data_IF_825173551330
#
_entry.id   IF_825173551330
#
_cell.length_a   1.000
_cell.length_b   1.000
_cell.length_c   1.000
_cell.angle_alpha   90.00
_cell.angle_beta   90.00
_cell.angle_gamma   90.00
#
_symmetry.space_group_name_H-M   'P 1'
#
loop_
_entity.id
_entity.type
_entity.pdbx_description
1 polymer ?
#
# COMPACT_ATOMS: atom_id res chain seq x y z
N UNK A 1 -7.89 -28.96 25.59
CA UNK A 1 -6.43 -27.73 25.03
C UNK A 1 -6.37 -27.48 23.73
N UNK A 2 -6.95 -27.02 23.11
CA UNK A 2 -6.76 -27.11 21.65
C UNK A 2 -6.81 -25.76 21.30
N UNK A 3 -6.14 -25.11 20.96
CA UNK A 3 -5.43 -23.77 20.37
C UNK A 3 -5.31 -23.76 18.59
N UNK A 4 -6.31 -23.86 17.89
CA UNK A 4 -6.10 -23.55 16.22
C UNK A 4 -5.06 -22.92 16.53
N UNK A 5 -3.93 -22.85 16.32
CA UNK A 5 -2.67 -22.08 15.69
C UNK A 5 -3.39 -21.19 14.25
N UNK A 6 -3.24 -20.25 14.25
CA UNK A 6 -3.94 -18.94 12.82
C UNK A 6 -2.91 -19.15 11.96
N UNK A 7 -3.39 -20.25 10.91
CA UNK A 7 -2.78 -19.80 9.84
C UNK A 7 -2.22 -18.87 8.97
N UNK A 8 -1.31 -18.88 8.64
CA UNK A 8 -0.86 -17.36 7.96
C UNK A 8 -1.62 -16.97 7.50
N UNK A 9 -2.48 -16.04 7.65
CA UNK A 9 -3.65 -15.20 6.73
C UNK A 9 -3.10 -14.60 5.71
N UNK A 10 -3.15 -15.69 4.54
CA UNK A 10 -3.34 -14.71 2.90
C UNK A 10 -4.08 -13.79 3.27
N UNK A 11 -3.60 -12.51 3.69
CA UNK A 11 -4.25 -11.38 3.58
C UNK A 11 -5.06 -11.48 1.97
N UNK A 12 -6.51 -11.24 1.87
CA UNK A 12 -7.20 -11.10 1.12
C UNK A 12 -7.03 -10.18 0.28
N UNK A 13 -7.20 -9.81 -0.95
CA UNK A 13 -7.44 -8.78 -2.07
C UNK A 13 -7.41 -7.51 -1.65
N UNK A 14 -8.27 -7.32 -0.97
CA UNK A 14 -8.97 -6.23 -0.55
C UNK A 14 -7.95 -5.52 0.92
N UNK A 15 -6.90 -6.09 1.65
CA UNK A 15 -6.25 -5.68 2.85
C UNK A 15 -5.12 -5.71 1.94
N UNK A 16 -4.52 -5.59 0.56
CA UNK A 16 -3.66 -4.99 0.18
C UNK A 16 -3.42 -4.10 -0.36
N UNK A 17 -4.65 -3.92 -0.96
CA UNK A 17 -5.08 -2.27 -1.78
C UNK A 17 -5.47 -1.21 -0.14
N UNK A 18 -5.63 -1.97 1.22
CA UNK A 18 -5.42 -0.81 2.09
C UNK A 18 -3.94 -0.66 2.68
N UNK A 19 -3.13 -1.65 2.84
CA UNK A 19 -1.89 -1.69 2.70
C UNK A 19 -0.97 -0.55 2.08
N UNK A 20 -1.43 -0.56 0.75
CA UNK A 20 -0.80 0.24 0.03
C UNK A 20 -1.19 1.50 -0.02
N UNK A 21 -3.06 2.22 0.77
CA UNK A 21 -2.85 3.38 0.94
C UNK A 21 -2.30 3.71 2.41
N UNK A 22 -2.38 2.80 2.81
CA UNK A 22 -1.87 3.30 4.40
C UNK A 22 -0.80 3.66 4.07
N UNK A 23 0.28 2.84 3.58
CA UNK A 23 2.01 2.93 3.40
C UNK A 23 1.90 4.23 2.31
N UNK A 24 0.96 4.58 1.60
CA UNK A 24 1.15 5.99 0.18
C UNK A 24 0.60 7.34 1.17
N UNK A 25 -0.45 6.99 1.82
CA UNK A 25 -0.45 8.16 3.16
C UNK A 25 0.84 8.60 4.29
N UNK A 26 1.37 7.65 4.49
CA UNK A 26 2.55 7.48 5.38
C UNK A 26 3.76 7.98 4.64
N UNK A 27 3.84 7.85 3.22
CA UNK A 27 4.99 8.07 2.00
C UNK A 27 5.02 9.80 1.97
N UNK A 28 3.46 10.03 1.83
CA UNK A 28 2.84 11.16 1.14
C UNK A 28 3.01 12.61 2.45
N UNK A 29 2.74 12.09 3.80
CA UNK A 29 2.45 12.63 4.74
C UNK A 29 4.05 13.18 5.31
N UNK A 30 4.63 12.70 4.99
CA UNK A 30 6.32 12.79 5.50
C UNK A 30 7.27 13.63 4.59
N UNK A 31 6.98 13.67 2.91
CA UNK A 31 7.90 13.96 1.60
C UNK A 31 6.89 15.23 0.83
N UNK A 32 5.32 14.95 1.14
CA UNK A 32 4.74 15.74 0.15
C UNK A 32 4.30 14.68 -0.87
N UNK A 33 3.34 15.19 -1.67
CA UNK A 33 3.23 14.55 -3.11
C UNK A 33 4.48 14.46 -3.64
N UNK A 34 5.28 15.82 -3.89
CA UNK A 34 6.76 16.25 -4.57
C UNK A 34 7.85 14.65 -4.38
N UNK A 35 7.89 14.77 -2.81
CA UNK A 35 8.53 14.12 -2.51
C UNK A 35 8.59 12.54 -2.72
N UNK A 36 7.16 12.85 -2.57
CA UNK A 36 7.06 10.56 -2.23
C UNK A 36 7.19 9.67 -3.49
N UNK A 37 7.54 9.19 -3.74
CA UNK A 37 8.19 8.24 -4.98
C UNK A 37 6.91 6.73 -4.44
N UNK A 38 6.73 6.69 -5.98
CA UNK A 38 6.08 4.85 -5.96
C UNK A 38 6.84 4.02 -5.57
N UNK A 39 8.35 3.63 -5.91
CA UNK A 39 9.11 2.66 -4.94
C UNK A 39 9.56 3.00 -3.62
N UNK A 40 9.08 4.14 -2.67
CA UNK A 40 8.95 3.98 -1.54
C UNK A 40 7.56 3.54 -0.66
N UNK A 41 6.64 3.99 -1.69
CA UNK A 41 5.73 3.74 -0.92
C UNK A 41 5.09 1.93 -1.26
N UNK A 42 5.94 1.35 -2.54
CA UNK A 42 6.38 0.21 -2.64
C UNK A 42 7.11 -0.89 -1.80
N UNK A 43 7.74 -0.12 -1.16
CA UNK A 43 9.17 -0.26 -0.07
C UNK A 43 8.48 -0.58 1.58
N UNK A 44 7.44 0.65 1.77
CA UNK A 44 6.65 0.56 2.45
C UNK A 44 5.44 0.03 3.07
N UNK A 45 4.56 -0.76 1.86
CA UNK A 45 3.67 -1.40 1.73
C UNK A 45 4.28 -2.93 1.31
N UNK A 46 5.41 -3.35 1.46
CA UNK A 46 5.88 -4.72 1.59
C UNK A 46 5.71 -5.53 0.00
N UNK A 47 5.60 -4.21 -1.06
CA UNK A 47 5.14 -4.50 -2.13
C UNK A 47 6.13 -4.45 -3.27
N UNK A 48 6.36 -5.18 -4.77
CA UNK A 48 7.06 -4.24 -5.69
C UNK A 48 6.10 -3.25 -6.33
N UNK A 49 6.67 -2.27 -6.91
CA UNK A 49 6.11 -0.92 -7.71
C UNK A 49 5.49 -1.64 -8.88
N UNK A 50 5.31 -2.87 -9.47
CA UNK A 50 4.29 -3.16 -10.26
C UNK A 50 3.31 -3.57 -9.93
N UNK A 51 3.03 -3.73 -8.29
CA UNK A 51 1.68 -3.74 -7.95
C UNK A 51 0.91 -2.40 -7.69
N UNK A 52 1.62 -1.94 -7.16
CA UNK A 52 0.98 -0.37 -7.62
C UNK A 52 0.68 -0.15 -8.63
N UNK A 53 1.32 -0.38 -9.67
CA UNK A 53 1.26 0.14 -11.16
C UNK A 53 -0.20 -0.79 -11.44
N UNK A 54 -0.36 -1.98 -11.43
CA UNK A 54 -1.24 -2.70 -11.65
C UNK A 54 -2.67 -2.25 -10.77
N UNK A 55 -2.70 -1.55 -9.45
CA UNK A 55 -3.96 -1.32 -8.51
C UNK A 55 -3.85 0.28 -9.11
N UNK A 56 -3.05 0.89 -9.01
CA UNK A 56 -3.01 2.37 -9.21
C UNK A 56 -2.03 3.08 -10.46
N UNK A 57 -3.02 3.48 -11.50
CA UNK A 57 -1.95 3.47 -12.99
C UNK A 57 -0.52 4.69 -12.77
N UNK A 58 -1.12 5.90 -12.18
CA UNK A 58 0.07 6.45 -11.63
C UNK A 58 -0.08 7.19 -10.18
N UNK A 59 1.04 8.11 -9.82
CA UNK A 59 1.23 8.58 -8.42
C UNK A 59 -0.13 9.69 -8.28
N UNK A 60 -0.60 10.01 -9.26
CA UNK A 60 -1.83 10.66 -9.02
C UNK A 60 -3.10 9.91 -8.74
N UNK A 61 -3.46 9.17 -8.70
CA UNK A 61 -4.17 8.05 -8.66
C UNK A 61 -3.97 7.44 -7.53
N UNK A 62 -3.20 7.23 -6.98
CA UNK A 62 -2.85 6.53 -5.51
C UNK A 62 -2.95 8.05 -4.56
N UNK A 63 -2.39 9.28 -5.17
CA UNK A 63 -2.67 10.28 -4.20
C UNK A 63 -4.28 10.34 -4.18
N UNK A 64 -4.80 10.44 -5.32
CA UNK A 64 -6.47 11.10 -5.29
C UNK A 64 -7.09 9.43 -4.08
N UNK A 65 -6.28 8.13 -4.64
CA UNK A 65 -7.55 7.41 -3.77
C UNK A 65 -6.87 7.41 -2.10
N UNK A 66 -5.66 8.24 -1.57
CA UNK A 66 -5.95 8.30 -0.59
C UNK A 66 -6.17 9.74 0.36
N UNK A 67 -7.00 10.68 -1.05
CA UNK A 67 -7.43 11.95 -0.52
C UNK A 67 -9.32 11.45 -0.80
N UNK A 68 -9.68 10.51 -0.57
CA UNK A 68 -11.11 9.62 -1.07
C UNK A 68 -11.41 8.93 0.19
#
# INVERSE_FOLDING_TARGET
MNDPRPAPQRLSAPDRQQQLLAAALQVFSRKGFKGATTREIAGAAGVTEAIIFQHFPSKEALYSAVLE
#
